data_IF_122159838173
#
_entry.id   IF_122159838173
#
_cell.length_a   1.000
_cell.length_b   1.000
_cell.length_c   1.000
_cell.angle_alpha   90.00
_cell.angle_beta   90.00
_cell.angle_gamma   90.00
#
_symmetry.space_group_name_H-M   'P 1'
#
loop_
_entity.id
_entity.type
_entity.pdbx_description
1 polymer ?
#
# COMPACT_ATOMS: atom_id res chain seq x y z
N UNK A 1 -30.19 -37.51 -8.44
CA UNK A 1 -31.94 -36.96 -8.88
C UNK A 1 -32.31 -35.96 -8.00
N UNK A 2 -32.26 -35.41 -8.06
CA UNK A 2 -33.16 -33.70 -7.73
C UNK A 2 -32.53 -32.30 -8.24
N UNK A 3 -32.16 -31.48 -9.36
CA UNK A 3 -31.74 -30.52 -9.70
C UNK A 3 -32.58 -30.10 -9.28
N UNK A 4 -31.99 -28.55 -8.24
CA UNK A 4 -33.14 -27.43 -8.68
C UNK A 4 -32.78 -26.46 -8.69
N UNK A 5 -33.15 -25.85 -9.72
CA UNK A 5 -32.62 -24.72 -10.50
C UNK A 5 -33.58 -23.55 -9.93
N UNK A 6 -32.79 -22.78 -9.33
CA UNK A 6 -33.49 -21.38 -8.94
C UNK A 6 -33.08 -20.09 -9.45
N UNK A 7 -34.28 -19.85 -10.19
CA UNK A 7 -34.07 -18.80 -11.01
C UNK A 7 -34.26 -17.02 -10.07
N UNK A 8 -33.46 -16.56 -9.68
CA UNK A 8 -33.08 -15.18 -9.42
C UNK A 8 -33.39 -14.44 -10.36
N UNK A 9 -34.72 -13.75 -10.56
CA UNK A 9 -34.85 -12.53 -11.28
C UNK A 9 -34.42 -11.30 -10.35
N UNK A 10 -33.59 -10.56 -11.14
CA UNK A 10 -32.92 -9.54 -10.31
C UNK A 10 -33.84 -8.08 -11.14
N UNK A 11 -34.83 -7.54 -10.67
CA UNK A 11 -34.93 -6.06 -10.87
C UNK A 11 -34.18 -4.85 -10.56
N UNK A 12 -34.12 -4.03 -11.87
CA UNK A 12 -33.38 -3.10 -11.89
C UNK A 12 -34.39 -1.70 -11.96
N UNK A 13 -34.40 -1.14 -11.02
CA UNK A 13 -34.95 0.13 -10.63
C UNK A 13 -33.71 1.17 -10.48
N UNK A 14 -33.91 2.07 -11.73
CA UNK A 14 -33.38 3.01 -12.55
C UNK A 14 -34.08 4.60 -11.51
N UNK A 15 -33.53 4.97 -10.30
CA UNK A 15 -33.86 6.36 -10.05
C UNK A 15 -33.20 7.10 -10.89
N UNK A 16 -33.83 8.10 -11.58
CA UNK A 16 -33.16 9.47 -12.28
C UNK A 16 -33.50 10.58 -11.29
N UNK A 17 -32.53 11.33 -10.90
CA UNK A 17 -32.43 12.26 -10.15
C UNK A 17 -32.24 13.37 -11.22
N UNK A 18 -32.95 14.53 -11.12
CA UNK A 18 -33.05 15.54 -11.60
C UNK A 18 -32.86 16.94 -10.94
N UNK A 19 -31.53 17.21 -10.98
CA UNK A 19 -31.30 18.94 -10.14
C UNK A 19 -31.90 19.65 -10.50
N UNK A 20 -32.40 20.86 -10.03
CA UNK A 20 -32.99 22.39 -11.14
C UNK A 20 -31.93 23.49 -11.08
N UNK A 21 -31.43 23.90 -12.08
CA UNK A 21 -31.23 25.42 -11.96
C UNK A 21 -31.70 26.65 -11.36
N UNK A 22 -30.91 26.81 -11.03
CA UNK A 22 -31.66 28.42 -10.15
C UNK A 22 -30.74 29.56 -10.85
N UNK A 23 -31.36 30.25 -11.69
CA UNK A 23 -30.44 31.70 -12.23
C UNK A 23 -31.23 32.71 -11.33
N UNK A 24 -30.46 33.41 -11.30
CA UNK A 24 -30.82 34.73 -10.46
C UNK A 24 -29.64 35.44 -10.56
N UNK A 25 -30.15 36.53 -12.28
CA UNK A 25 -30.76 38.30 -12.48
C UNK A 25 -29.17 39.15 -11.68
N UNK A 26 -28.69 39.60 -13.15
CA UNK A 26 -28.59 41.21 -13.16
C UNK A 26 -29.18 41.75 -12.15
N UNK A 27 -28.11 43.05 -11.77
CA UNK A 27 -28.26 44.54 -11.56
C UNK A 27 -27.16 45.31 -12.37
N UNK A 28 -27.57 46.33 -13.02
CA UNK A 28 -26.86 47.16 -13.74
C UNK A 28 -26.32 48.43 -12.39
N UNK A 29 -25.54 49.47 -13.17
CA UNK A 29 -25.47 50.71 -13.06
C UNK A 29 -24.09 50.96 -12.34
N UNK A 30 -22.90 51.92 -12.40
CA UNK A 30 -23.36 53.03 -13.49
C UNK A 30 -21.68 53.54 -13.28
N UNK A 31 -21.06 54.13 -14.33
CA UNK A 31 -20.55 54.87 -14.40
C UNK A 31 -19.06 55.23 -13.97
N UNK A 32 -17.69 55.20 -13.98
CA UNK A 32 -16.78 56.18 -14.51
C UNK A 32 -15.68 56.25 -14.87
N UNK A 33 -14.94 56.91 -16.13
CA UNK A 33 -13.46 56.99 -17.00
C UNK A 33 -12.47 56.43 -15.96
N UNK A 34 -11.46 56.25 -16.68
CA UNK A 34 -10.04 56.16 -17.17
C UNK A 34 -9.19 56.19 -16.31
N UNK A 35 -7.95 55.87 -16.57
CA UNK A 35 -6.63 55.95 -16.74
C UNK A 35 -5.54 54.65 -17.22
N UNK A 36 -5.11 54.73 -18.54
CA UNK A 36 -4.11 53.89 -18.91
C UNK A 36 -3.13 53.89 -18.50
N UNK A 37 -2.38 52.50 -18.21
CA UNK A 37 -1.24 52.47 -17.94
C UNK A 37 -0.88 50.75 -18.00
N UNK A 38 -0.25 50.66 -19.53
CA UNK A 38 0.40 49.56 -19.61
C UNK A 38 1.29 49.03 -18.52
N UNK A 39 0.62 47.78 -18.02
CA UNK A 39 1.75 47.00 -17.60
C UNK A 39 2.05 45.38 -18.18
N UNK A 40 3.01 45.24 -18.94
CA UNK A 40 3.56 43.98 -19.58
C UNK A 40 3.29 43.15 -18.14
N UNK A 41 2.98 41.75 -18.40
CA UNK A 41 2.55 40.83 -17.21
C UNK A 41 3.48 40.19 -17.78
N UNK A 42 4.78 40.18 -17.63
CA UNK A 42 5.67 38.82 -17.44
C UNK A 42 4.83 37.88 -16.69
N UNK A 43 4.63 36.79 -17.32
CA UNK A 43 4.17 35.31 -17.19
C UNK A 43 5.48 34.57 -16.87
N UNK A 44 5.83 34.93 -15.56
CA UNK A 44 6.36 33.75 -14.93
C UNK A 44 6.26 32.61 -15.25
N UNK A 45 7.17 31.35 -15.81
CA UNK A 45 6.65 29.91 -16.22
C UNK A 45 6.18 29.28 -15.07
N UNK A 46 5.17 28.47 -14.51
CA UNK A 46 4.46 28.29 -13.70
C UNK A 46 5.43 26.41 -13.79
N UNK A 47 6.00 26.55 -13.02
CA UNK A 47 6.88 25.26 -12.63
C UNK A 47 6.13 24.36 -12.23
N UNK A 48 5.09 23.31 -13.44
CA UNK A 48 4.91 22.04 -12.88
C UNK A 48 5.45 21.47 -11.67
N UNK A 49 5.80 21.90 -10.48
CA UNK A 49 6.64 20.45 -9.68
C UNK A 49 5.25 19.30 -9.87
N UNK A 50 6.21 18.39 -9.99
CA UNK A 50 5.26 17.18 -10.10
C UNK A 50 5.45 17.02 -8.44
N UNK A 51 4.11 16.71 -7.78
CA UNK A 51 3.91 16.64 -6.27
C UNK A 51 3.98 14.96 -6.68
N UNK A 52 5.01 14.58 -6.53
CA UNK A 52 5.56 13.30 -6.01
C UNK A 52 4.32 12.81 -4.77
N UNK A 53 3.81 11.64 -5.07
CA UNK A 53 2.76 11.43 -4.24
C UNK A 53 3.66 10.79 -3.08
N UNK A 54 2.95 11.21 -1.85
CA UNK A 54 3.33 10.95 -0.68
C UNK A 54 3.26 9.36 -0.37
N UNK A 55 3.89 8.71 0.46
CA UNK A 55 4.09 7.12 0.75
C UNK A 55 3.37 7.61 2.26
N UNK A 56 2.13 6.12 2.42
CA UNK A 56 1.50 6.22 3.31
C UNK A 56 2.71 5.76 4.72
N UNK A 57 2.77 6.44 6.00
CA UNK A 57 3.07 5.83 6.76
C UNK A 57 3.22 4.64 7.42
N UNK A 58 2.32 3.88 6.78
CA UNK A 58 2.82 2.25 7.28
C UNK A 58 3.08 1.41 6.83
N UNK A 59 3.57 1.93 5.70
CA UNK A 59 4.94 1.71 4.45
C UNK A 59 6.41 1.70 5.20
N UNK A 60 6.16 2.45 6.07
CA UNK A 60 7.87 2.85 6.48
C UNK A 60 8.72 1.86 7.01
N UNK A 61 8.14 0.73 7.71
CA UNK A 61 8.54 -0.79 8.30
C UNK A 61 7.54 -1.57 8.17
N UNK A 62 7.44 -2.86 7.02
CA UNK A 62 7.02 -3.75 7.31
C UNK A 62 7.75 -5.10 7.89
N UNK A 63 7.16 -5.69 8.94
CA UNK A 63 7.35 -7.50 8.80
C UNK A 63 7.06 -8.15 8.71
N UNK A 64 8.11 -9.38 8.20
CA UNK A 64 7.37 -10.44 8.11
C UNK A 64 6.64 -11.29 9.33
N UNK A 65 5.35 -11.85 8.24
CA UNK A 65 4.35 -13.00 9.16
C UNK A 65 4.44 -13.82 7.99
N UNK A 66 3.66 -15.04 8.82
CA UNK A 66 2.92 -16.53 7.58
C UNK A 66 2.14 -16.21 8.32
N UNK A 67 1.13 -17.64 7.35
CA UNK A 67 -0.17 -18.09 7.70
C UNK A 67 0.26 -19.30 8.89
N UNK A 68 -0.26 -19.11 9.87
CA UNK A 68 -0.10 -19.75 11.22
C UNK A 68 -1.58 -20.87 11.06
N UNK A 69 -2.87 -20.61 11.35
CA UNK A 69 -3.89 -21.25 11.20
C UNK A 69 -4.71 -20.91 9.99
N UNK A 70 -4.84 -21.36 8.72
CA UNK A 70 -5.38 -20.94 7.57
C UNK A 70 -6.60 -21.06 7.51
N UNK A 71 -7.29 -21.79 8.74
CA UNK A 71 -8.89 -22.02 8.98
C UNK A 71 -9.70 -21.23 9.84
N UNK A 72 -8.72 -20.15 10.61
CA UNK A 72 -9.10 -19.04 11.28
C UNK A 72 -9.92 -18.19 10.77
N UNK A 73 -10.84 -17.61 11.21
CA UNK A 73 -11.35 -16.47 10.81
C UNK A 73 -10.99 -15.47 11.07
N UNK A 74 -10.27 -15.27 12.29
CA UNK A 74 -9.51 -14.30 13.02
C UNK A 74 -8.34 -13.79 12.28
N UNK A 75 -7.57 -12.77 11.86
CA UNK A 75 -6.88 -12.34 11.04
C UNK A 75 -5.57 -12.65 12.15
N UNK A 76 -5.71 -12.23 13.51
CA UNK A 76 -4.31 -12.14 13.98
C UNK A 76 -3.98 -13.40 14.97
N UNK A 77 -5.38 -14.56 14.57
CA UNK A 77 -4.56 -16.20 14.73
C UNK A 77 -4.38 -16.55 13.05
N UNK A 78 -4.67 -16.22 12.35
CA UNK A 78 -4.58 -16.66 10.88
C UNK A 78 -3.43 -16.22 10.45
N UNK A 79 -2.77 -15.00 10.79
CA UNK A 79 -1.45 -14.60 10.67
C UNK A 79 -0.50 -14.79 11.88
N UNK A 80 0.79 -15.10 12.13
CA UNK A 80 1.79 -14.95 12.94
C UNK A 80 3.10 -14.65 12.61
N UNK A 81 3.72 -14.31 13.49
CA UNK A 81 5.36 -14.17 13.47
C UNK A 81 6.34 -15.11 13.38
N UNK A 82 6.78 -15.49 12.40
CA UNK A 82 7.88 -16.74 12.46
C UNK A 82 9.11 -16.75 13.07
N UNK A 83 9.52 -16.02 13.67
CA UNK A 83 10.57 -15.35 14.12
C UNK A 83 10.24 -14.72 15.60
N UNK A 84 10.04 -15.50 16.48
CA UNK A 84 10.30 -14.99 17.68
C UNK A 84 11.51 -16.04 17.95
N UNK A 85 12.62 -15.47 19.59
CA UNK A 85 13.66 -15.62 19.88
C UNK A 85 14.26 -17.12 19.44
N UNK A 86 13.52 -18.08 19.20
CA UNK A 86 13.61 -19.80 19.33
C UNK A 86 13.83 -20.41 17.71
N UNK A 87 13.12 -19.61 16.84
CA UNK A 87 12.94 -20.17 15.65
C UNK A 87 13.94 -19.69 14.76
N UNK A 88 14.22 -20.59 13.75
CA UNK A 88 15.18 -20.63 13.01
C UNK A 88 14.93 -19.61 11.77
N UNK A 89 13.96 -18.39 12.18
CA UNK A 89 13.50 -17.47 11.01
C UNK A 89 14.25 -16.31 10.54
N UNK A 90 15.79 -16.45 11.10
CA UNK A 90 16.54 -15.35 10.70
C UNK A 90 17.13 -14.78 9.92
N UNK A 91 16.85 -15.60 8.73
CA UNK A 91 16.85 -15.85 6.85
C UNK A 91 15.84 -14.85 6.79
N UNK A 92 14.80 -14.70 7.57
CA UNK A 92 13.62 -13.17 6.67
C UNK A 92 14.18 -11.95 6.59
N UNK A 93 13.62 -11.21 5.70
CA UNK A 93 13.66 -9.69 5.52
C UNK A 93 13.01 -8.49 5.90
N UNK A 94 12.48 -8.05 6.78
CA UNK A 94 11.96 -7.02 7.05
C UNK A 94 12.47 -6.03 5.62
N UNK A 95 10.98 -5.22 5.11
CA UNK A 95 10.74 -4.25 4.23
C UNK A 95 10.52 -2.66 4.65
N UNK A 96 11.23 -2.23 4.56
CA UNK A 96 11.26 -0.16 4.95
C UNK A 96 11.65 0.17 3.23
N UNK A 97 9.99 1.05 3.01
CA UNK A 97 9.91 2.03 1.97
C UNK A 97 10.10 3.52 2.55
N UNK A 98 10.56 4.04 1.84
CA UNK A 98 10.59 5.69 2.23
C UNK A 98 10.43 6.18 0.90
N UNK A 99 10.27 7.55 0.77
CA UNK A 99 10.20 8.34 -0.40
C UNK A 99 11.49 8.03 -1.48
N UNK A 100 12.31 7.88 -1.15
CA UNK A 100 13.41 7.71 -2.07
C UNK A 100 14.20 6.47 -1.83
N UNK A 101 14.12 5.40 -0.69
CA UNK A 101 14.76 4.15 -0.47
C UNK A 101 13.98 3.05 0.47
N UNK A 102 13.99 2.48 -1.06
CA UNK A 102 13.27 0.93 -0.43
C UNK A 102 14.63 -0.03 0.59
N UNK A 103 14.06 -0.34 1.39
CA UNK A 103 15.28 -1.56 2.23
C UNK A 103 14.85 -2.43 2.62
N UNK A 104 15.66 -3.46 2.68
CA UNK A 104 15.35 -5.21 2.70
C UNK A 104 16.29 -5.40 3.87
N UNK A 105 16.40 -5.19 5.23
CA UNK A 105 17.12 -5.65 6.17
C UNK A 105 16.51 -7.27 6.97
N UNK A 106 17.89 -7.75 7.29
CA UNK A 106 17.64 -9.07 7.85
C UNK A 106 16.84 -8.83 9.26
N UNK A 107 16.01 -10.00 9.80
CA UNK A 107 15.55 -9.41 11.06
C UNK A 107 16.38 -9.86 12.27
N UNK A 108 17.51 -10.74 12.12
CA UNK A 108 18.42 -10.80 13.03
C UNK A 108 19.74 -10.26 12.95
N UNK A 109 19.69 -9.56 11.83
CA UNK A 109 20.98 -8.52 11.58
C UNK A 109 21.03 -7.07 11.02
N UNK A 110 20.89 -6.10 11.42
CA UNK A 110 20.10 -4.38 11.32
C UNK A 110 21.47 -4.46 10.25
N UNK A 111 22.56 -4.71 10.64
CA UNK A 111 23.58 -4.65 9.34
C UNK A 111 23.52 -5.34 7.99
N UNK A 112 22.48 -6.00 7.96
CA UNK A 112 22.41 -6.98 6.50
C UNK A 112 21.31 -6.52 6.06
N UNK A 113 21.78 -5.49 4.73
CA UNK A 113 20.94 -4.61 4.18
C UNK A 113 21.07 -4.99 2.79
N UNK A 114 19.96 -4.92 2.24
CA UNK A 114 20.31 -4.64 0.81
C UNK A 114 19.10 -3.38 0.07
N UNK A 115 19.52 -2.23 -0.26
CA UNK A 115 18.61 -0.74 -0.66
C UNK A 115 18.88 -0.10 -2.19
N UNK A 116 17.66 -0.02 -2.53
CA UNK A 116 17.44 -0.08 -3.93
C UNK A 116 16.68 1.79 -3.69
N UNK A 117 17.26 2.73 -4.65
CA UNK A 117 17.14 4.01 -4.45
C UNK A 117 16.32 4.40 -5.45
N UNK A 118 16.57 3.74 -6.84
CA UNK A 118 15.31 4.03 -7.96
C UNK A 118 14.68 3.16 -8.30
N UNK A 119 13.31 3.76 -7.58
CA UNK A 119 12.17 3.01 -7.86
C UNK A 119 10.85 4.51 -8.14
N UNK A 120 9.95 4.17 -8.75
CA UNK A 120 8.37 4.74 -8.32
C UNK A 120 7.59 3.96 -7.88
N UNK A 121 6.55 4.86 -7.07
CA UNK A 121 5.08 4.09 -6.98
C UNK A 121 4.38 4.85 -6.94
N UNK A 122 2.92 3.62 -6.78
CA UNK A 122 1.90 3.85 -7.37
C UNK A 122 0.79 3.48 -6.04
N UNK A 123 -0.25 4.03 -5.95
CA UNK A 123 -1.09 3.79 -4.76
C UNK A 123 -2.62 3.78 -5.85
N UNK A 124 -3.01 2.22 -6.26
CA UNK A 124 -4.46 2.11 -6.54
C UNK A 124 -5.49 0.96 -5.69
N UNK A 125 -6.14 1.43 -5.10
CA UNK A 125 -7.08 0.62 -3.99
C UNK A 125 -6.14 0.20 -2.83
N UNK A 126 -6.69 -0.89 -2.47
CA UNK A 126 -5.86 -1.39 -1.54
C UNK A 126 -4.38 -1.88 -2.10
N UNK A 127 -3.98 -2.04 -3.13
CA UNK A 127 -2.40 -1.87 -3.71
C UNK A 127 -1.62 -0.50 -3.54
N UNK A 128 -0.14 -0.70 -3.11
CA UNK A 128 0.61 -0.02 -3.59
C UNK A 128 1.63 -1.08 -4.55
N UNK A 129 2.18 -0.07 -5.67
CA UNK A 129 2.72 -0.87 -6.74
C UNK A 129 3.76 -0.25 -6.45
N UNK A 130 4.90 -0.27 -6.41
CA UNK A 130 6.68 -0.13 -6.35
C UNK A 130 7.06 -0.39 -7.63
N UNK A 131 7.79 0.13 -8.81
CA UNK A 131 8.64 -0.11 -9.61
C UNK A 131 9.92 0.05 -9.47
N UNK A 132 10.49 -0.49 -9.94
CA UNK A 132 11.99 -0.54 -10.35
C UNK A 132 12.35 -0.72 -12.27
N UNK A 133 13.46 -0.65 -11.94
CA UNK A 133 14.00 -1.35 -13.60
C UNK A 133 14.11 -2.32 -14.07
N UNK A 134 14.31 -3.16 -12.84
CA UNK A 134 14.17 -4.90 -13.26
C UNK A 134 12.77 -5.18 -12.69
N UNK A 135 12.08 -4.93 -11.88
CA UNK A 135 10.90 -5.42 -10.64
C UNK A 135 10.10 -4.53 -10.66
N UNK A 136 9.00 -5.21 -10.82
CA UNK A 136 7.54 -4.46 -9.90
C UNK A 136 7.30 -4.96 -8.66
N UNK A 137 7.42 -4.67 -7.30
CA UNK A 137 6.57 -5.02 -6.40
C UNK A 137 5.46 -4.74 -5.82
N UNK A 138 4.44 -5.69 -5.54
CA UNK A 138 3.07 -5.42 -5.37
C UNK A 138 2.32 -5.70 -4.19
N UNK A 139 2.08 -4.55 -3.47
CA UNK A 139 1.67 -5.26 -2.18
C UNK A 139 -0.03 -4.62 -2.07
N UNK A 140 -0.34 -5.62 -1.69
CA UNK A 140 -1.70 -5.57 -1.72
C UNK A 140 -2.34 -5.69 -0.33
N UNK A 141 -3.25 -5.06 0.53
CA UNK A 141 -3.76 -4.60 1.51
C UNK A 141 -4.93 -6.24 1.16
N UNK A 142 -4.86 -7.18 2.64
CA UNK A 142 -5.73 -8.39 2.56
C UNK A 142 -6.00 -8.13 3.84
N UNK A 143 -7.15 -8.58 4.63
CA UNK A 143 -8.09 -8.73 5.57
C UNK A 143 -8.03 -7.40 6.45
N UNK A 144 -9.05 -7.23 7.79
CA UNK A 144 -9.54 -6.51 8.08
C UNK A 144 -7.98 -5.32 8.53
N UNK A 145 -7.25 -6.41 9.74
CA UNK A 145 -5.78 -6.13 10.08
C UNK A 145 -5.08 -5.08 8.93
N UNK A 146 -3.90 -4.73 9.28
CA UNK A 146 -3.10 -4.30 8.07
C UNK A 146 -2.27 -5.62 8.19
N UNK A 147 -2.74 -6.44 7.32
CA UNK A 147 -1.45 -7.68 6.71
C UNK A 147 -1.82 -7.37 4.97
N UNK A 148 -0.37 -7.06 4.42
CA UNK A 148 0.08 -6.87 3.03
C UNK A 148 0.47 -8.30 2.69
N UNK A 149 -0.33 -8.51 1.33
CA UNK A 149 0.30 -9.51 0.39
C UNK A 149 1.00 -9.01 -0.34
N UNK A 150 2.81 -9.80 -0.57
CA UNK A 150 3.22 -9.05 -1.66
C UNK A 150 3.82 -9.88 -3.13
N UNK A 151 3.33 -9.44 -3.84
CA UNK A 151 3.98 -10.07 -5.17
C UNK A 151 5.26 -9.61 -5.89
N UNK A 152 5.61 -10.33 -6.44
CA UNK A 152 7.28 -9.62 -7.10
C UNK A 152 7.03 -10.07 -8.76
N UNK A 153 6.74 -9.50 -9.56
CA UNK A 153 6.63 -9.79 -10.80
C UNK A 153 8.08 -9.14 -11.93
N UNK A 154 8.92 -9.84 -12.40
CA UNK A 154 10.11 -9.55 -13.16
C UNK A 154 10.97 -10.27 -12.57
N UNK A 155 12.37 -9.70 -12.71
CA UNK A 155 13.93 -10.58 -12.40
C UNK A 155 13.47 -11.06 -11.01
N UNK A 156 13.81 -12.43 -10.94
CA UNK A 156 13.93 -12.94 -9.78
C UNK A 156 14.70 -12.09 -8.61
N UNK A 157 14.36 -12.13 -7.29
CA UNK A 157 14.86 -11.30 -6.53
C UNK A 157 15.67 -12.19 -5.92
N UNK A 158 16.91 -11.88 -5.59
CA UNK A 158 18.06 -12.81 -4.85
C UNK A 158 18.41 -11.79 -3.70
N UNK A 159 18.35 -12.01 -2.75
CA UNK A 159 18.89 -11.41 -1.33
C UNK A 159 19.60 -12.48 -0.74
N UNK A 160 20.86 -11.85 -0.40
CA UNK A 160 22.12 -12.63 0.31
C UNK A 160 21.27 -12.76 1.53
N UNK A 161 21.69 -14.45 1.72
CA UNK A 161 21.64 -14.58 3.50
C UNK A 161 19.86 -14.66 4.16
N UNK A 162 19.21 -13.90 2.97
CA UNK A 162 17.90 -13.47 3.68
C UNK A 162 15.95 -14.41 2.42
N UNK A 163 15.26 -14.84 2.74
CA UNK A 163 14.01 -14.44 1.97
C UNK A 163 13.40 -13.85 2.43
N UNK A 164 12.29 -13.56 1.30
CA UNK A 164 11.14 -12.48 1.02
C UNK A 164 9.87 -13.48 1.60
N UNK A 165 9.52 -13.16 2.76
CA UNK A 165 7.90 -13.49 3.21
C UNK A 165 7.19 -13.27 2.00
N UNK A 166 6.07 -13.86 1.62
CA UNK A 166 4.69 -13.87 1.07
C UNK A 166 3.41 -12.43 1.93
N UNK A 167 3.75 -12.51 3.21
CA UNK A 167 3.02 -11.99 3.71
C UNK A 167 4.02 -10.73 5.01
N UNK A 168 3.64 -9.47 5.12
CA UNK A 168 3.78 -8.61 5.90
C UNK A 168 3.07 -7.89 6.28
N UNK A 169 3.38 -7.48 7.74
CA UNK A 169 2.47 -6.35 8.54
C UNK A 169 2.74 -5.05 8.76
N UNK A 170 2.43 -4.07 9.52
CA UNK A 170 2.99 -2.68 9.87
C UNK A 170 4.15 -3.04 11.34
N UNK A 171 5.32 -2.56 11.88
CA UNK A 171 5.93 -2.51 13.32
C UNK A 171 4.92 -2.21 14.13
N UNK A 172 4.19 -1.49 13.88
CA UNK A 172 2.82 -1.19 15.07
C UNK A 172 2.11 -2.10 15.25
N UNK A 173 1.39 -2.94 14.54
CA UNK A 173 0.19 -3.99 14.63
C UNK A 173 1.22 -5.25 14.94
N UNK A 174 2.12 -5.53 14.75
CA UNK A 174 2.94 -6.95 15.16
C UNK A 174 2.93 -7.04 16.41
N UNK A 175 2.66 -6.71 18.08
CA UNK A 175 2.16 -7.25 18.60
C UNK A 175 0.64 -7.84 18.97
N UNK A 176 0.27 -7.39 18.06
CA UNK A 176 -1.61 -8.26 18.09
C UNK A 176 -1.28 -9.44 17.31
N UNK A 177 -0.52 -10.01 16.91
CA UNK A 177 -0.52 -11.49 16.05
C UNK A 177 0.46 -12.48 16.71
N UNK A 178 -0.21 -13.79 16.71
CA UNK A 178 0.18 -14.64 17.96
C UNK A 178 1.63 -15.35 17.08
N UNK A 179 2.59 -15.46 18.27
CA UNK A 179 4.09 -15.87 17.67
C UNK A 179 3.43 -17.22 17.29
N UNK A 180 4.62 -17.63 16.55
CA UNK A 180 4.74 -19.16 16.38
C UNK A 180 5.35 -19.93 17.05
N UNK A 181 4.90 -20.98 18.71
CA UNK A 181 5.96 -21.58 19.36
C UNK A 181 6.78 -22.38 18.31
N UNK A 182 8.05 -22.38 18.35
CA UNK A 182 8.79 -23.07 17.55
C UNK A 182 9.05 -24.11 18.75
N UNK A 183 8.67 -24.69 20.17
CA UNK A 183 8.98 -25.63 21.19
C UNK A 183 10.42 -25.53 22.22
N UNK A 184 10.84 -26.12 22.47
CA UNK A 184 12.18 -26.05 23.14
C UNK A 184 12.89 -27.15 21.90
N UNK A 185 14.09 -26.57 21.52
CA UNK A 185 14.87 -27.16 20.62
C UNK A 185 15.65 -28.00 21.45
N UNK A 186 15.15 -29.51 21.80
CA UNK A 186 15.67 -30.55 22.78
C UNK A 186 16.47 -31.15 21.48
N UNK A 187 18.08 -30.43 21.50
CA UNK A 187 19.40 -30.64 20.85
C UNK A 187 19.95 -31.66 20.82
#
# INVERSE_FOLDING_TARGET
>A
MKNIIINCSFLITILASCSPATDKKVNTADSTEAKKADTVATQSPVKNEIIKPEMSVDFLTLVPIDVLNPKSTNVHEKYGIEFSGNCYSCDLASLSVTNNTMTWTNVCDDKDTFKINDFSFTNEGDKTIIKTAERTYILTQIDKAPVYELSIEGQKLELKNKRVSKYFTTQKTLPLFTEHDCGDFEG
#
